data_IF_739601785464
#
_entry.id   IF_739601785464
#
_cell.length_a   1.000
_cell.length_b   1.000
_cell.length_c   1.000
_cell.angle_alpha   90.00
_cell.angle_beta   90.00
_cell.angle_gamma   90.00
#
_symmetry.space_group_name_H-M   'P 1'
#
loop_
_entity.id
_entity.type
_entity.pdbx_description
1 polymer ?
#
# COMPACT_ATOMS: atom_id res chain seq x y z
N UNK A 1 1.06 -7.35 -12.90
CA UNK A 1 2.18 -6.96 -12.49
C UNK A 1 3.24 -7.76 -11.95
N UNK A 2 3.73 -8.21 -13.05
CA UNK A 2 5.69 -9.05 -12.60
C UNK A 2 6.66 -8.21 -12.95
N UNK A 3 7.50 -8.46 -12.17
CA UNK A 3 8.85 -8.13 -12.64
C UNK A 3 9.64 -7.64 -13.97
N UNK A 4 9.07 -8.74 -14.50
CA UNK A 4 9.87 -9.07 -16.45
C UNK A 4 9.04 -7.65 -17.06
N UNK A 5 7.74 -7.39 -16.22
CA UNK A 5 6.93 -5.91 -17.22
C UNK A 5 8.28 -5.07 -16.89
N UNK A 6 9.01 -4.89 -16.14
CA UNK A 6 9.93 -3.45 -15.15
C UNK A 6 11.65 -3.49 -15.80
N UNK A 7 11.79 -4.88 -16.56
CA UNK A 7 13.23 -5.21 -16.69
C UNK A 7 13.89 -3.85 -16.92
N UNK A 8 13.24 -3.40 -18.13
CA UNK A 8 14.10 -2.41 -18.69
C UNK A 8 14.40 -1.13 -17.96
N UNK A 9 13.37 -0.67 -16.76
CA UNK A 9 13.95 0.25 -15.36
C UNK A 9 14.93 -0.67 -14.19
N UNK A 10 14.99 -1.93 -13.99
CA UNK A 10 15.74 -2.75 -13.13
C UNK A 10 17.03 -3.16 -14.21
N UNK A 11 17.14 -2.94 -15.30
CA UNK A 11 18.64 -3.22 -15.70
C UNK A 11 19.09 -1.47 -16.24
N UNK A 12 18.23 -0.23 -16.03
CA UNK A 12 18.86 1.26 -15.82
C UNK A 12 19.40 1.33 -14.57
N UNK A 13 19.18 0.44 -13.56
CA UNK A 13 19.62 1.23 -12.39
C UNK A 13 21.04 1.09 -12.49
N UNK A 14 21.16 1.99 -12.23
CA UNK A 14 22.77 2.35 -12.21
C UNK A 14 23.67 2.57 -10.88
N UNK A 15 22.84 1.57 -9.62
CA UNK A 15 23.10 1.89 -8.25
C UNK A 15 24.12 2.85 -7.67
N UNK A 16 23.87 3.96 -8.18
CA UNK A 16 24.42 5.15 -7.52
C UNK A 16 23.78 5.61 -6.32
N UNK A 17 22.82 4.87 -5.60
CA UNK A 17 22.71 4.72 -4.13
C UNK A 17 21.79 6.53 -4.09
N UNK A 18 21.45 6.97 -4.55
CA UNK A 18 20.19 8.37 -4.53
C UNK A 18 19.42 7.81 -3.89
N UNK A 19 18.70 6.36 -4.06
CA UNK A 19 17.31 6.16 -3.70
C UNK A 19 17.40 5.81 -1.99
N UNK A 20 19.04 5.45 -1.58
CA UNK A 20 18.91 5.48 0.22
C UNK A 20 19.18 6.80 0.41
N UNK A 21 20.27 7.41 -0.26
CA UNK A 21 20.40 8.59 0.65
C UNK A 21 22.08 8.61 0.70
N UNK A 22 22.63 9.52 0.99
CA UNK A 22 23.94 9.61 1.29
C UNK A 22 24.23 10.09 2.48
N UNK A 23 25.21 9.32 3.79
CA UNK A 23 25.37 10.31 5.39
C UNK A 23 23.79 10.58 5.83
N UNK A 24 24.08 12.04 6.30
CA UNK A 24 22.76 12.35 7.19
C UNK A 24 21.47 12.50 6.19
N UNK A 25 21.66 12.10 4.81
CA UNK A 25 19.95 12.01 4.70
C UNK A 25 19.93 10.82 3.87
N UNK A 26 20.04 10.04 5.02
CA UNK A 26 19.55 8.28 4.52
C UNK A 26 17.67 8.38 4.39
N UNK A 27 17.68 8.29 3.01
CA UNK A 27 16.21 7.66 2.99
C UNK A 27 14.88 7.16 3.36
N UNK A 28 15.86 5.71 3.38
CA UNK A 28 15.34 4.35 3.46
C UNK A 28 15.25 4.64 5.02
N UNK A 29 13.78 4.63 5.65
CA UNK A 29 14.11 4.55 7.31
C UNK A 29 14.41 2.82 7.50
N UNK A 30 14.05 1.97 6.98
CA UNK A 30 14.55 0.44 6.93
C UNK A 30 16.04 0.18 7.22
N UNK A 31 16.77 1.38 6.73
CA UNK A 31 18.60 0.82 7.02
C UNK A 31 18.47 0.50 8.71
N UNK A 32 17.74 2.06 9.33
CA UNK A 32 17.97 2.40 10.73
C UNK A 32 17.24 1.08 11.75
N UNK A 33 16.57 0.22 11.00
CA UNK A 33 16.49 -1.72 11.76
C UNK A 33 17.06 -2.21 10.95
N UNK A 34 17.20 -2.61 10.01
CA UNK A 34 17.76 -3.95 9.52
C UNK A 34 19.71 -3.46 9.35
N UNK A 35 20.01 -2.22 9.13
CA UNK A 35 21.33 -1.77 8.86
C UNK A 35 21.83 -2.98 7.48
N UNK A 36 21.37 -3.49 6.96
CA UNK A 36 21.28 -4.50 5.45
C UNK A 36 21.38 -3.61 4.37
N UNK A 37 22.02 -3.81 3.43
CA UNK A 37 22.20 -2.96 2.21
C UNK A 37 20.85 -3.85 1.84
N UNK A 38 20.72 -5.42 1.44
CA UNK A 38 19.39 -5.77 1.31
C UNK A 38 18.11 -5.30 1.37
N UNK A 39 17.82 -4.89 2.56
CA UNK A 39 16.74 -3.85 3.13
C UNK A 39 16.35 -2.48 2.20
N UNK A 40 17.56 -1.84 1.62
CA UNK A 40 17.51 -0.97 1.19
C UNK A 40 16.71 -0.64 -0.36
N UNK A 41 15.87 0.51 -1.07
CA UNK A 41 15.88 0.65 -1.79
C UNK A 41 16.73 0.12 -3.44
N UNK A 42 17.81 0.43 -3.17
CA UNK A 42 19.38 0.17 -4.51
C UNK A 42 19.39 -1.30 -3.90
N UNK A 43 19.78 -2.18 -2.57
CA UNK A 43 19.41 -3.74 -2.95
C UNK A 43 18.30 -4.70 -2.84
N UNK A 44 17.23 -3.90 -3.06
CA UNK A 44 16.28 -4.65 -3.42
C UNK A 44 16.23 -4.66 -4.93
N UNK A 45 16.62 -3.39 -5.81
CA UNK A 45 16.87 -3.88 -7.84
C UNK A 45 17.86 -4.46 -7.94
N UNK A 46 19.09 -4.29 -6.96
CA UNK A 46 20.13 -5.57 -7.31
C UNK A 46 19.08 -6.85 -7.10
N UNK A 47 18.51 -6.89 -6.04
CA UNK A 47 17.70 -8.70 -5.78
C UNK A 47 17.00 -8.98 -6.98
N UNK A 48 15.65 -7.65 -7.88
CA UNK A 48 15.02 -8.03 -8.86
C UNK A 48 15.98 -8.30 -9.87
N UNK A 49 17.45 -7.48 -10.22
CA UNK A 49 18.23 -7.85 -11.04
C UNK A 49 18.33 -9.43 -11.48
N UNK A 50 19.10 -9.71 -10.02
CA UNK A 50 19.21 -11.33 -9.96
C UNK A 50 18.62 -12.75 -10.26
N UNK A 51 17.50 -11.60 -9.77
CA UNK A 51 15.76 -12.82 -10.02
C UNK A 51 15.89 -12.86 -11.63
N UNK A 52 15.61 -12.26 -12.08
CA UNK A 52 15.70 -11.99 -13.70
C UNK A 52 16.89 -12.57 -14.23
N UNK A 53 18.30 -11.96 -13.88
CA UNK A 53 19.25 -12.95 -14.45
C UNK A 53 19.24 -14.40 -13.87
N UNK A 54 18.48 -15.24 -13.11
CA UNK A 54 18.60 -16.53 -12.84
C UNK A 54 19.58 -16.56 -11.81
N UNK A 55 20.31 -15.95 -11.07
CA UNK A 55 21.17 -15.95 -10.41
C UNK A 55 20.63 -15.74 -8.29
N UNK A 56 19.19 -15.54 -8.44
CA UNK A 56 18.15 -15.97 -6.95
C UNK A 56 17.29 -16.40 -7.33
N UNK A 57 16.45 -17.15 -6.54
CA UNK A 57 15.53 -17.41 -6.15
C UNK A 57 14.65 -16.78 -5.09
N UNK A 58 13.21 -16.75 -5.34
CA UNK A 58 12.06 -16.36 -4.32
C UNK A 58 12.44 -16.93 -3.64
N UNK A 59 12.23 -16.72 -2.21
CA UNK A 59 12.70 -17.62 -1.00
C UNK A 59 11.98 -16.86 0.22
N UNK A 60 11.60 -17.79 1.28
CA UNK A 60 10.42 -17.17 2.22
C UNK A 60 12.31 -16.23 3.10
N UNK A 61 12.82 -16.15 3.23
CA UNK A 61 14.06 -15.44 3.85
C UNK A 61 13.98 -14.14 2.72
N UNK A 62 14.27 -14.17 1.87
CA UNK A 62 13.66 -13.12 0.76
C UNK A 62 12.97 -12.34 0.73
N UNK A 63 11.37 -13.08 1.24
CA UNK A 63 10.17 -12.39 1.65
C UNK A 63 10.55 -10.88 2.64
N UNK A 64 11.46 -11.28 3.49
CA UNK A 64 11.69 -10.01 4.70
C UNK A 64 12.17 -8.95 4.40
N UNK A 65 13.27 -9.04 3.07
CA UNK A 65 13.76 -7.95 2.61
C UNK A 65 12.60 -6.97 1.23
N UNK A 66 11.84 -7.91 0.90
CA UNK A 66 11.25 -7.31 0.12
C UNK A 66 9.63 -7.04 0.69
N UNK A 67 8.85 -7.34 1.47
CA UNK A 67 8.15 -7.04 2.05
C UNK A 67 8.39 -6.29 3.46
N UNK A 68 9.83 -5.44 3.93
CA UNK A 68 9.80 -4.83 4.99
C UNK A 68 9.84 -3.23 4.37
N UNK A 69 9.68 -3.30 3.06
CA UNK A 69 9.71 -1.55 2.47
C UNK A 69 8.23 -1.37 2.99
N UNK A 70 8.53 0.24 3.28
CA UNK A 70 7.37 0.42 3.69
C UNK A 70 6.45 1.18 3.02
N UNK A 71 6.79 1.28 1.49
CA UNK A 71 6.02 1.70 0.45
C UNK A 71 5.76 3.34 0.20
N UNK A 72 6.62 3.94 1.17
CA UNK A 72 6.67 5.27 1.32
C UNK A 72 6.93 6.34 0.05
N UNK A 73 7.31 6.06 -1.08
CA UNK A 73 7.87 6.12 -2.61
C UNK A 73 8.81 7.30 -2.36
N UNK A 74 9.86 7.71 -1.43
CA UNK A 74 10.73 8.64 -1.36
C UNK A 74 11.41 8.18 -2.60
N UNK A 75 12.24 6.62 -2.27
CA UNK A 75 13.17 6.40 -3.36
C UNK A 75 12.49 6.46 -4.80
N UNK A 76 11.76 6.26 -5.37
CA UNK A 76 10.88 6.85 -6.47
C UNK A 76 11.22 8.06 -6.75
N UNK A 77 10.85 8.88 -6.12
CA UNK A 77 10.93 10.21 -6.50
C UNK A 77 12.33 10.60 -6.61
N UNK A 78 13.35 10.05 -6.15
CA UNK A 78 15.15 10.08 -6.48
C UNK A 78 15.22 9.44 -7.83
N UNK A 79 14.93 8.43 -8.10
CA UNK A 79 15.31 7.15 -8.86
C UNK A 79 14.55 7.97 -10.32
N UNK A 80 12.59 8.43 -10.06
CA UNK A 80 12.28 9.00 -11.19
C UNK A 80 13.11 10.46 -11.89
N UNK A 81 13.95 10.94 -10.99
CA UNK A 81 14.32 12.22 -11.60
C UNK A 81 15.62 11.94 -12.41
N UNK A 82 16.36 10.54 -11.68
CA UNK A 82 17.55 10.52 -12.49
C UNK A 82 17.71 9.38 -13.67
N UNK A 83 16.97 8.71 -13.63
CA UNK A 83 16.55 7.45 -14.70
C UNK A 83 15.26 7.11 -14.66
N UNK A 84 13.95 7.75 -14.46
CA UNK A 84 12.96 7.48 -14.52
C UNK A 84 12.27 6.20 -14.95
N UNK A 85 12.96 5.63 -13.07
CA UNK A 85 12.80 4.48 -12.65
C UNK A 85 12.34 4.86 -11.66
N UNK A 86 10.65 3.61 -11.11
CA UNK A 86 9.93 3.56 -10.32
C UNK A 86 9.88 2.43 -8.78
N UNK A 87 11.13 2.24 -8.49
CA UNK A 87 11.25 1.52 -7.52
C UNK A 87 10.17 0.94 -6.89
N UNK A 88 9.06 1.53 -6.67
CA UNK A 88 7.67 1.33 -5.60
C UNK A 88 7.17 0.42 -6.53
N UNK A 89 6.81 0.60 -7.48
CA UNK A 89 6.13 -0.58 -8.98
C UNK A 89 7.00 -1.60 -8.79
N UNK A 90 8.18 -2.28 -9.13
CA UNK A 90 9.29 -3.22 -8.97
C UNK A 90 8.87 -4.10 -7.64
N UNK A 91 9.02 -3.23 -6.57
CA UNK A 91 8.76 -3.82 -5.22
C UNK A 91 7.41 -4.57 -5.31
N UNK A 92 6.59 -3.79 -5.51
CA UNK A 92 5.23 -4.38 -5.20
C UNK A 92 4.97 -5.77 -6.40
N UNK A 93 5.58 -5.22 -7.86
CA UNK A 93 5.79 -6.61 -8.80
C UNK A 93 6.52 -7.68 -7.87
N UNK A 94 7.52 -7.76 -7.29
CA UNK A 94 8.10 -8.78 -6.77
C UNK A 94 7.28 -9.54 -5.21
N UNK A 95 6.43 -8.57 -4.95
CA UNK A 95 5.93 -9.06 -3.99
C UNK A 95 4.36 -9.63 -4.44
N UNK A 96 3.89 -9.41 -5.40
CA UNK A 96 3.04 -9.57 -6.38
C UNK A 96 3.50 -11.23 -6.88
N UNK A 97 4.69 -11.79 -7.39
CA UNK A 97 5.53 -12.51 -7.51
C UNK A 97 5.79 -13.85 -6.55
N UNK A 98 5.50 -13.34 -5.49
CA UNK A 98 5.88 -13.94 -3.99
C UNK A 98 4.56 -14.80 -4.23
N UNK A 99 3.03 -14.26 -4.55
CA UNK A 99 1.97 -14.53 -3.74
C UNK A 99 1.80 -15.48 -5.15
N UNK A 100 2.04 -15.37 -6.60
CA UNK A 100 2.15 -16.03 -7.26
C UNK A 100 2.95 -17.64 -7.31
N UNK A 101 3.76 -17.60 -6.73
CA UNK A 101 4.50 -18.51 -6.67
C UNK A 101 3.98 -19.59 -5.47
N UNK A 102 3.13 -18.88 -4.95
CA UNK A 102 2.63 -19.63 -3.50
C UNK A 102 3.77 -19.75 -2.24
N UNK A 103 4.27 -18.79 -2.61
CA UNK A 103 5.78 -18.55 -1.23
C UNK A 103 5.35 -17.64 -0.29
N UNK A 104 5.35 -18.59 1.18
CA UNK A 104 4.72 -17.55 2.41
C UNK A 104 5.67 -15.95 2.21
N UNK A 105 4.28 -14.99 2.85
CA UNK A 105 5.19 -13.88 3.36
C UNK A 105 4.99 -13.62 4.51
N UNK A 106 5.20 -12.05 5.37
CA UNK A 106 4.93 -12.11 6.52
C UNK A 106 3.61 -12.47 6.71
N UNK A 107 3.58 -13.32 8.21
CA UNK A 107 2.14 -13.15 8.74
C UNK A 107 1.41 -11.96 8.81
N UNK A 108 1.71 -10.41 9.02
CA UNK A 108 0.60 -10.01 9.51
C UNK A 108 0.82 -9.03 8.38
N UNK A 109 1.02 -9.11 7.36
CA UNK A 109 0.51 -8.69 6.27
C UNK A 109 -0.68 -9.81 5.35
N UNK A 110 -0.17 -10.66 5.77
CA UNK A 110 -0.98 -11.69 5.01
C UNK A 110 -2.57 -11.83 6.10
N UNK A 111 -2.52 -11.86 7.06
CA UNK A 111 -3.56 -11.47 7.97
C UNK A 111 -4.04 -10.67 8.02
N UNK A 112 -3.81 -9.25 7.41
CA UNK A 112 -4.23 -7.79 7.58
C UNK A 112 -5.15 -7.85 6.41
N UNK A 113 -4.64 -8.36 5.36
CA UNK A 113 -5.43 -8.90 3.81
C UNK A 113 -6.40 -9.69 4.27
N UNK A 114 -6.44 -11.01 4.30
CA UNK A 114 -7.63 -11.88 4.61
C UNK A 114 -8.47 -11.00 5.34
N UNK A 115 -7.97 -10.02 7.43
CA UNK A 115 -9.28 -9.66 7.34
C UNK A 115 -10.32 -8.39 6.50
N UNK A 116 -9.29 -7.89 5.82
CA UNK A 116 -10.09 -7.17 4.63
C UNK A 116 -10.88 -7.69 3.87
N UNK A 117 -10.97 -9.18 3.47
CA UNK A 117 -11.93 -9.87 2.71
C UNK A 117 -12.65 -10.21 3.06
N UNK A 118 -12.90 -11.03 4.41
CA UNK A 118 -13.45 -11.84 5.36
C UNK A 118 -14.62 -11.05 5.68
N UNK A 119 -13.76 -9.60 6.29
CA UNK A 119 -14.69 -8.46 7.36
C UNK A 119 -15.09 -7.08 6.81
N UNK A 120 -14.35 -6.74 5.70
CA UNK A 120 -14.99 -5.61 4.48
C UNK A 120 -13.97 -4.13 5.29
N UNK A 121 -13.13 -4.78 6.74
CA UNK A 121 -12.38 -3.50 7.09
C UNK A 121 -10.95 -4.43 7.95
N UNK A 122 -10.06 -3.55 8.11
CA UNK A 122 -8.55 -4.19 8.67
C UNK A 122 -8.90 -3.98 10.04
N UNK A 123 -9.96 -4.25 10.99
CA UNK A 123 -10.31 -4.54 12.02
C UNK A 123 -11.30 -5.43 12.60
N UNK A 124 -11.53 -5.60 11.51
CA UNK A 124 -12.96 -6.64 11.55
C UNK A 124 -14.28 -5.77 12.57
N UNK A 125 -14.28 -4.80 11.93
CA UNK A 125 -15.34 -4.00 13.04
C UNK A 125 -16.46 -4.58 12.01
N UNK A 126 -17.86 -4.79 12.77
CA UNK A 126 -19.05 -4.26 12.45
C UNK A 126 -19.32 -3.24 12.10
N UNK A 127 -20.84 -3.13 11.05
CA UNK A 127 -21.23 -1.82 10.57
C UNK A 127 -21.56 -0.79 11.90
N UNK A 128 -22.04 -1.10 12.92
CA UNK A 128 -22.39 -0.75 13.66
C UNK A 128 -21.03 0.22 14.28
N UNK A 129 -19.81 -0.47 14.50
CA UNK A 129 -18.95 -0.17 15.33
C UNK A 129 -18.11 1.45 14.26
N UNK A 130 -17.87 0.87 12.93
CA UNK A 130 -17.89 1.32 11.46
C UNK A 130 -18.52 2.85 11.47
N UNK A 131 -19.32 2.72 11.93
CA UNK A 131 -20.04 3.64 11.73
C UNK A 131 -20.63 4.44 12.65
N UNK A 132 -19.90 4.71 14.05
CA UNK A 132 -20.29 5.33 15.25
C UNK A 132 -19.89 6.81 15.33
N UNK A 133 -18.87 6.88 14.41
CA UNK A 133 -18.37 8.03 13.92
C UNK A 133 -19.90 8.60 13.11
N UNK A 134 -20.37 8.35 12.68
CA UNK A 134 -21.39 9.72 12.13
C UNK A 134 -22.53 10.32 13.10
N UNK A 135 -22.40 10.42 14.32
CA UNK A 135 -23.46 10.61 15.35
C UNK A 135 -23.47 12.17 15.50
N UNK A 136 -24.92 12.55 14.90
CA UNK A 136 -25.16 13.88 14.82
C UNK A 136 -24.79 14.81 13.61
N UNK A 137 -24.21 14.14 12.35
CA UNK A 137 -24.34 14.00 11.22
C UNK A 137 -25.13 14.15 10.01
N UNK A 138 -25.68 14.77 9.09
CA UNK A 138 -26.56 14.29 7.94
C UNK A 138 -25.28 14.26 6.83
N UNK A 139 -25.98 13.29 6.31
CA UNK A 139 -25.80 12.50 4.67
C UNK A 139 -27.09 12.97 3.61
N UNK A 140 -26.63 13.19 2.54
CA UNK A 140 -27.59 13.12 1.56
C UNK A 140 -27.16 12.18 0.43
N UNK A 141 -28.01 10.97 0.35
CA UNK A 141 -27.78 10.04 -0.92
C UNK A 141 -27.88 10.57 -2.26
N UNK A 142 -27.03 10.71 -2.96
CA UNK A 142 -26.52 11.49 -4.37
C UNK A 142 -26.07 13.06 -4.27
N UNK A 143 -25.92 13.16 -3.38
CA UNK A 143 -25.56 14.46 -3.48
C UNK A 143 -24.30 15.38 -4.21
N UNK A 144 -23.47 14.21 -5.05
CA UNK A 144 -22.70 14.70 -5.86
C UNK A 144 -21.39 14.79 -5.20
N UNK A 145 -20.94 14.60 -4.17
CA UNK A 145 -20.07 14.49 -3.24
C UNK A 145 -19.78 13.69 -2.11
N UNK A 146 -18.86 12.94 -2.43
CA UNK A 146 -19.16 11.31 -1.45
C UNK A 146 -18.11 11.51 -0.95
N UNK A 147 -18.15 11.87 0.77
CA UNK A 147 -16.92 10.85 1.69
C UNK A 147 -16.69 10.16 1.67
N UNK A 148 -15.52 9.62 1.60
CA UNK A 148 -15.03 8.39 1.96
C UNK A 148 -14.03 8.30 3.45
N UNK A 149 -14.32 8.05 4.52
CA UNK A 149 -13.34 8.45 5.39
C UNK A 149 -11.99 6.57 5.29
N UNK A 150 -12.60 5.76 4.88
CA UNK A 150 -12.08 4.37 4.98
C UNK A 150 -11.86 4.02 6.21
N UNK A 151 -11.81 2.47 6.36
CA UNK A 151 -11.60 1.86 7.86
C UNK A 151 -10.62 2.63 9.13
N UNK A 152 -9.50 3.22 8.86
CA UNK A 152 -8.66 3.72 9.64
C UNK A 152 -9.20 4.70 10.56
N UNK A 153 -9.77 5.77 9.86
CA UNK A 153 -10.22 7.12 10.37
C UNK A 153 -11.42 6.55 10.91
N UNK A 154 -12.67 5.92 10.13
CA UNK A 154 -13.39 5.45 11.07
C UNK A 154 -13.21 4.35 12.25
N UNK A 155 -12.24 3.68 12.26
CA UNK A 155 -12.15 3.06 13.26
C UNK A 155 -11.09 3.90 14.71
N UNK A 156 -9.84 4.62 14.51
CA UNK A 156 -9.13 5.34 15.06
C UNK A 156 -9.45 6.98 15.26
N UNK A 157 -9.80 7.06 14.54
CA UNK A 157 -9.76 9.13 14.54
C UNK A 157 -11.36 9.38 14.09
N UNK A 158 -12.61 8.76 14.78
CA UNK A 158 -13.72 8.37 14.70
C UNK A 158 -14.05 10.06 15.23
N UNK A 159 -13.60 11.12 16.24
CA UNK A 159 -13.82 11.99 16.63
C UNK A 159 -13.42 12.86 15.27
N UNK A 160 -11.98 12.79 15.05
CA UNK A 160 -11.55 13.82 14.10
C UNK A 160 -12.41 13.81 12.68
N UNK A 161 -12.41 12.83 12.59
CA UNK A 161 -13.47 12.27 11.12
C UNK A 161 -14.87 12.90 11.09
N UNK A 162 -15.61 12.82 12.29
CA UNK A 162 -16.58 13.53 12.55
C UNK A 162 -16.74 15.67 12.45
N UNK A 163 -15.53 15.60 13.26
CA UNK A 163 -15.21 17.01 13.28
C UNK A 163 -14.96 17.43 11.65
N UNK A 164 -14.22 16.75 11.08
CA UNK A 164 -13.38 17.20 9.49
C UNK A 164 -15.30 17.50 8.55
N UNK A 165 -16.51 16.38 9.27
CA UNK A 165 -17.61 16.52 8.26
C UNK A 165 -18.36 17.49 8.69
N UNK A 166 -18.44 17.74 10.01
CA UNK A 166 -18.74 18.97 10.50
C UNK A 166 -18.15 20.66 9.74
N UNK A 167 -17.05 20.11 9.46
CA UNK A 167 -16.47 21.41 9.30
C UNK A 167 -16.90 22.15 7.70
N UNK A 168 -17.04 20.70 6.87
CA UNK A 168 -17.36 20.61 5.62
C UNK A 168 -18.96 20.88 5.66
N UNK A 169 -19.85 20.52 6.37
CA UNK A 169 -20.97 21.05 6.19
C UNK A 169 -21.12 22.26 6.66
N UNK A 170 -20.51 22.78 7.78
CA UNK A 170 -20.81 23.85 7.69
C UNK A 170 -20.28 25.13 6.84
N UNK A 171 -18.73 24.50 5.55
CA UNK A 171 -18.72 25.24 4.74
C UNK A 171 -19.28 25.21 3.30
N UNK A 172 -20.43 24.83 3.68
CA UNK A 172 -21.82 24.39 2.73
C UNK A 172 -21.60 23.31 1.55
N UNK A 173 -21.05 22.24 2.12
CA UNK A 173 -20.98 21.09 1.05
C UNK A 173 -22.14 20.23 2.02
N UNK A 174 -22.89 19.57 1.23
CA UNK A 174 -24.15 18.32 1.49
C UNK A 174 -23.15 17.12 1.08
N UNK A 175 -22.87 16.04 1.62
CA UNK A 175 -22.00 14.94 1.66
C UNK A 175 -23.21 14.09 1.38
N UNK A 176 -22.64 13.09 0.52
CA UNK A 176 -23.33 11.28 0.83
C UNK A 176 -22.26 10.70 1.60
N UNK A 177 -22.18 9.48 2.40
CA UNK A 177 -21.52 8.61 2.59
C UNK A 177 -21.86 6.94 2.95
N UNK A 178 -21.75 6.11 2.42
CA UNK A 178 -21.83 4.68 1.64
C UNK A 178 -22.71 4.03 3.16
N UNK A 179 -21.82 4.87 4.04
CA UNK A 179 -22.73 4.09 5.04
C UNK A 179 -22.27 2.42 5.53
N UNK A 180 -23.21 1.55 5.61
CA UNK A 180 -22.24 -0.21 6.16
C UNK A 180 -22.07 -0.75 4.57
N UNK A 181 -22.32 -0.01 2.95
CA UNK A 181 -22.08 -0.50 2.12
C UNK A 181 -20.43 0.19 1.69
N UNK A 182 -20.06 0.62 2.76
CA UNK A 182 -18.56 0.74 2.86
C UNK A 182 -17.66 -0.16 3.02
N UNK A 183 -17.03 -0.65 2.12
CA UNK A 183 -15.66 -1.65 2.51
C UNK A 183 -14.45 -0.80 2.43
N UNK A 184 -13.28 -1.95 2.72
CA UNK A 184 -11.85 -1.37 2.25
C UNK A 184 -11.42 -0.43 1.61
N UNK A 185 -10.23 0.65 1.51
CA UNK A 185 -10.14 1.09 -0.31
C UNK A 185 -9.33 -0.08 -1.01
N UNK A 186 -9.08 -1.50 -0.67
CA UNK A 186 -8.09 -2.66 -0.96
C UNK A 186 -6.41 -2.02 -0.53
N UNK A 187 -6.16 -1.42 -0.24
CA UNK A 187 -4.60 -0.98 0.09
C UNK A 187 -4.12 -2.51 0.29
N UNK A 188 -4.77 -2.96 1.62
CA UNK A 188 -4.01 -4.27 2.03
C UNK A 188 -3.57 -5.33 1.24
N UNK A 189 -4.59 -5.76 0.40
CA UNK A 189 -4.35 -6.28 -0.87
C UNK A 189 -3.45 -5.91 -1.79
N UNK A 190 -3.52 -5.01 -2.13
CA UNK A 190 -2.49 -4.37 -2.96
C UNK A 190 -1.28 -4.17 -2.76
N UNK A 191 -0.78 -3.79 -1.50
CA UNK A 191 0.59 -4.00 -0.55
C UNK A 191 1.31 -5.11 -0.35
N UNK A 192 0.50 -6.05 -0.24
CA UNK A 192 0.88 -7.68 0.08
C UNK A 192 0.85 -8.24 -1.00
N UNK A 193 0.91 -7.69 -2.44
CA UNK A 193 0.65 -8.42 -3.70
C UNK A 193 -0.33 -9.30 -3.90
N UNK A 194 -1.48 -9.37 -3.28
CA UNK A 194 -2.72 -9.78 -3.87
C UNK A 194 -3.66 -8.82 -4.94
N UNK A 195 -2.60 -8.51 -6.04
CA UNK A 195 -3.04 -7.75 -7.31
C UNK A 195 -4.12 -8.30 -7.86
N UNK A 196 -4.43 -9.34 -8.46
CA UNK A 196 -6.01 -9.45 -8.53
C UNK A 196 -6.88 -9.47 -7.48
N UNK A 197 -7.17 -9.95 -6.45
CA UNK A 197 -7.76 -8.99 -5.25
C UNK A 197 -8.35 -7.40 -5.21
N UNK A 198 -7.15 -7.15 -5.16
CA UNK A 198 -6.65 -5.19 -5.06
C UNK A 198 -7.78 -5.13 -6.66
N UNK A 199 -7.91 -5.95 -7.43
CA UNK A 199 -8.01 -5.24 -9.06
C UNK A 199 -9.91 -5.29 -8.60
N UNK A 200 -9.84 -6.87 -8.74
CA UNK A 200 -11.35 -7.08 -8.22
C UNK A 200 -12.16 -6.19 -7.45
N UNK A 201 -11.89 -5.75 -6.04
CA UNK A 201 -12.27 -4.65 -5.08
C UNK A 201 -12.09 -3.65 -5.45
N UNK A 202 -11.62 -2.86 -6.56
CA UNK A 202 -11.82 -1.80 -6.98
C UNK A 202 -12.61 -1.35 -8.18
N UNK A 203 -12.63 -2.51 -8.68
CA UNK A 203 -14.07 -2.48 -9.57
C UNK A 203 -15.43 -2.82 -8.77
N UNK A 204 -15.56 -3.76 -7.79
CA UNK A 204 -16.82 -3.30 -7.10
C UNK A 204 -17.05 -1.87 -6.23
N UNK A 205 -16.34 -0.93 -6.23
CA UNK A 205 -16.10 -0.05 -5.69
C UNK A 205 -16.97 0.53 -7.17
N UNK A 206 -16.85 0.76 -8.44
CA UNK A 206 -17.34 1.06 -9.36
C UNK A 206 -18.57 1.01 -10.10
N UNK A 207 -19.46 -0.26 -9.59
CA UNK A 207 -20.75 -1.21 -9.87
C UNK A 207 -21.35 -0.26 -8.65
#
# INVERSE_FOLDING_TARGET
MRIEEYKDMIYACGRCNYCKGIDFDDRCPEIFTQYWESSTARGRMAIARGILEGALDYSEDLAERIFGCFMCARCKEECKKAAQIDVIAITKAMRADFIDLGIKIPEGGDKLAETALSSGNIFADTPAIHNQWTEGLEFTKGSGTLFYPGCLASHRFKEKTNILVRVLQAAGYTLDFLGDDQTCCGTPLWVTGKVANAKQWAMDFLE
#
